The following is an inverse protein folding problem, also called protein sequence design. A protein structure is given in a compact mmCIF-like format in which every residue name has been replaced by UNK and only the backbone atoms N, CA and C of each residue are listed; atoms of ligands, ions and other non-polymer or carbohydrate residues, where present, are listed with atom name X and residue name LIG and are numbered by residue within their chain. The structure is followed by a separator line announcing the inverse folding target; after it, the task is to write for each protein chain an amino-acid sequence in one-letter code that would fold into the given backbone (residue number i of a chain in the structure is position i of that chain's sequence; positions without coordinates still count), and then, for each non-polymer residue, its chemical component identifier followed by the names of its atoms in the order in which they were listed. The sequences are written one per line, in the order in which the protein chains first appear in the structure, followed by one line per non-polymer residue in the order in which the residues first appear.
data_IF_116988456114
#
_entry.id   IF_116988456114
#
_cell.length_a   1.000
_cell.length_b   1.000
_cell.length_c   1.000
_cell.angle_alpha   90.00
_cell.angle_beta   90.00
_cell.angle_gamma   90.00
#
_symmetry.space_group_name_H-M   'P 1'
#
loop_
_entity.id
_entity.type
_entity.pdbx_description
1 polymer ?
#
# COMPACT_ATOMS: atom_id res chain seq x y z
N UNK A 1 40.47 -4.36 -18.52
CA UNK A 1 39.53 -4.00 -17.30
C UNK A 1 38.41 -4.28 -17.52
N UNK A 2 37.21 -5.28 -17.24
CA UNK A 2 36.03 -5.67 -17.53
C UNK A 2 35.43 -4.73 -16.05
N UNK A 3 34.58 -4.06 -16.73
CA UNK A 3 33.74 -3.10 -15.57
C UNK A 3 33.18 -4.34 -14.79
N UNK A 4 33.35 -4.50 -13.36
CA UNK A 4 32.48 -5.11 -12.65
C UNK A 4 31.10 -5.16 -12.99
N UNK A 5 30.09 -6.08 -13.29
CA UNK A 5 28.80 -5.32 -13.06
C UNK A 5 28.48 -4.68 -11.80
N UNK A 6 27.70 -3.70 -12.22
CA UNK A 6 26.91 -2.70 -11.61
C UNK A 6 26.37 -3.97 -10.08
N UNK A 7 26.80 -3.14 -8.87
CA UNK A 7 26.18 -3.89 -7.61
C UNK A 7 24.42 -3.95 -7.85
N UNK A 8 23.77 -5.14 -7.63
CA UNK A 8 22.65 -5.46 -8.24
C UNK A 8 22.10 -5.30 -6.44
N UNK A 9 21.86 -4.05 -5.83
CA UNK A 9 21.35 -3.13 -4.54
C UNK A 9 19.76 -2.97 -5.08
N UNK A 10 18.74 -3.88 -3.85
CA UNK A 10 17.57 -3.14 -3.97
C UNK A 10 17.27 -3.42 -2.62
N UNK A 11 15.82 -3.69 -2.64
CA UNK A 11 14.78 -3.56 -1.36
C UNK A 11 14.39 -5.00 -1.24
N UNK A 12 14.02 -5.64 -0.08
CA UNK A 12 13.01 -7.02 -0.28
C UNK A 12 12.20 -6.72 1.14
N UNK A 13 10.73 -6.87 0.85
CA UNK A 13 10.19 -7.08 1.91
C UNK A 13 9.83 -8.89 2.19
N UNK A 14 10.62 -9.25 3.33
CA UNK A 14 10.31 -10.94 3.85
C UNK A 14 8.73 -11.26 4.61
N UNK A 15 7.53 -11.10 3.89
CA UNK A 15 6.67 -11.53 4.36
C UNK A 15 6.47 -13.04 4.68
N UNK A 16 7.72 -13.74 4.06
CA UNK A 16 7.75 -14.89 4.88
C UNK A 16 5.96 -15.88 4.07
N UNK A 17 5.84 -15.42 2.29
CA UNK A 17 5.07 -16.44 2.05
C UNK A 17 5.46 -18.39 2.19
N UNK A 18 4.30 -18.82 3.16
CA UNK A 18 5.01 -20.23 2.92
C UNK A 18 4.95 -21.01 1.78
N UNK A 19 4.45 -20.32 0.50
CA UNK A 19 5.21 -21.37 -1.45
C UNK A 19 6.49 -20.91 -1.48
N UNK A 20 6.94 -20.20 -0.61
CA UNK A 20 8.49 -19.84 -1.33
C UNK A 20 9.36 -20.20 0.42
N UNK A 21 10.39 -21.61 0.06
CA UNK A 21 11.35 -22.13 0.97
C UNK A 21 12.30 -21.10 0.80
N UNK A 22 13.38 -20.78 1.75
CA UNK A 22 13.63 -20.26 2.37
C UNK A 22 14.75 -20.76 2.96
N UNK A 23 15.88 -21.04 2.43
CA UNK A 23 17.26 -21.45 3.41
C UNK A 23 17.81 -19.92 3.83
N UNK A 24 18.20 -20.10 5.20
CA UNK A 24 19.08 -18.53 5.61
C UNK A 24 20.34 -19.17 6.46
N UNK A 25 21.39 -18.73 5.88
CA UNK A 25 22.57 -19.13 6.49
C UNK A 25 23.60 -17.63 7.06
N UNK A 26 23.18 -16.85 8.08
CA UNK A 26 23.77 -15.50 8.52
C UNK A 26 23.11 -14.50 7.84
N UNK A 27 23.74 -13.32 6.99
CA UNK A 27 23.03 -12.41 6.10
C UNK A 27 22.88 -13.18 4.61
N UNK A 28 22.54 -14.46 4.21
CA UNK A 28 22.47 -15.39 3.04
C UNK A 28 21.29 -15.56 3.27
N UNK A 29 20.42 -15.22 2.38
CA UNK A 29 18.88 -15.95 1.66
C UNK A 29 19.00 -16.80 0.56
N UNK A 30 18.96 -17.98 0.36
CA UNK A 30 18.62 -18.47 -0.74
C UNK A 30 17.28 -19.29 -0.93
N UNK A 31 16.91 -19.57 -1.59
CA UNK A 31 15.66 -20.40 -2.14
C UNK A 31 16.29 -22.24 -2.14
N UNK A 32 15.30 -22.71 -1.47
CA UNK A 32 15.51 -24.20 -1.34
C UNK A 32 15.16 -25.31 -2.79
N UNK A 33 14.38 -24.41 -3.75
CA UNK A 33 14.32 -25.16 -5.15
C UNK A 33 14.59 -23.70 -6.01
N UNK A 34 15.08 -24.31 -7.17
CA UNK A 34 16.16 -23.97 -8.04
C UNK A 34 15.20 -23.44 -9.27
N UNK A 35 13.93 -23.76 -8.98
CA UNK A 35 12.86 -22.55 -10.00
C UNK A 35 11.86 -22.11 -9.35
N UNK A 36 10.97 -21.51 -10.31
CA UNK A 36 10.06 -20.10 -8.82
C UNK A 36 8.91 -20.78 -8.17
N UNK A 37 8.81 -19.93 -7.06
CA UNK A 37 8.44 -18.33 -6.81
C UNK A 37 10.04 -18.11 -6.50
N UNK A 38 10.18 -16.83 -7.46
CA UNK A 38 11.65 -16.42 -7.34
C UNK A 38 11.68 -15.47 -5.80
N UNK A 39 12.87 -14.89 -5.29
CA UNK A 39 12.51 -13.57 -4.56
C UNK A 39 13.03 -12.70 -5.05
N UNK A 40 11.63 -11.52 -4.83
CA UNK A 40 11.54 -10.42 -5.92
C UNK A 40 12.12 -9.57 -5.05
N UNK A 41 13.40 -8.92 -5.72
CA UNK A 41 14.29 -7.41 -5.18
C UNK A 41 13.77 -6.12 -5.59
N UNK A 42 12.68 -5.52 -5.70
CA UNK A 42 12.52 -4.66 -6.24
C UNK A 42 13.96 -3.11 -6.13
N UNK A 43 13.88 -2.54 -7.25
CA UNK A 43 15.19 -1.33 -7.08
C UNK A 43 14.73 -0.08 -7.11
N UNK A 44 13.57 -0.18 -6.81
CA UNK A 44 13.05 1.02 -5.91
C UNK A 44 12.24 0.67 -4.39
N UNK A 45 12.10 1.46 -3.36
CA UNK A 45 11.05 0.97 -2.13
C UNK A 45 9.57 1.03 -2.36
N UNK A 46 9.57 2.16 -3.30
CA UNK A 46 7.92 3.14 -3.86
C UNK A 46 7.41 1.41 -4.39
N UNK A 47 8.32 0.85 -5.33
CA UNK A 47 7.69 -0.23 -6.04
C UNK A 47 7.54 -1.55 -5.62
N UNK A 48 7.93 -1.62 -3.84
CA UNK A 48 7.60 -2.66 -3.22
C UNK A 48 5.90 -3.16 -3.33
N UNK A 49 5.72 -4.66 -3.78
CA UNK A 49 4.37 -4.83 -3.77
C UNK A 49 4.06 -5.68 -2.29
N UNK A 50 3.21 -5.48 -1.22
CA UNK A 50 2.96 -5.71 -0.55
C UNK A 50 1.67 -6.94 -0.11
N UNK A 51 1.80 -8.20 -0.31
CA UNK A 51 1.10 -9.11 -0.16
C UNK A 51 0.20 -9.12 0.98
N UNK A 52 -0.39 -10.42 1.29
CA UNK A 52 -1.24 -10.81 1.84
C UNK A 52 -0.73 -10.69 4.06
N UNK A 53 0.46 -11.05 3.44
CA UNK A 53 1.33 -11.41 4.81
C UNK A 53 1.72 -10.12 5.45
N UNK A 54 1.74 -9.21 6.53
CA UNK A 54 1.51 -8.13 7.50
C UNK A 54 1.45 -8.21 8.78
N UNK A 55 2.41 -7.93 9.14
CA UNK A 55 3.50 -7.19 9.32
C UNK A 55 4.63 -8.43 8.42
N UNK A 56 5.88 -7.85 8.06
CA UNK A 56 6.77 -8.67 7.54
C UNK A 56 8.01 -7.99 8.22
N UNK A 57 8.98 -8.33 7.37
CA UNK A 57 10.68 -7.43 7.76
C UNK A 57 10.84 -7.01 6.52
N UNK A 58 11.32 -5.50 6.38
CA UNK A 58 11.91 -4.83 5.25
C UNK A 58 13.64 -4.82 5.29
N UNK A 59 14.18 -5.14 3.98
CA UNK A 59 15.64 -5.36 4.12
C UNK A 59 16.03 -4.55 2.77
N UNK A 60 17.53 -4.00 2.69
CA UNK A 60 18.32 -3.53 1.89
C UNK A 60 19.09 -4.84 2.16
N UNK A 61 18.93 -5.00 0.23
CA UNK A 61 19.65 -6.42 -0.22
C UNK A 61 20.47 -6.06 -1.62
N UNK A 62 21.44 -7.48 -1.60
CA UNK A 62 22.05 -7.54 -2.68
C UNK A 62 21.70 -8.51 -3.40
N UNK A 63 21.71 -9.17 -4.61
CA UNK A 63 21.05 -10.10 -5.43
C UNK A 63 22.43 -10.44 -5.59
N UNK A 64 22.77 -11.66 -5.08
CA UNK A 64 24.01 -12.71 -5.60
C UNK A 64 24.01 -13.49 -6.27
N UNK A 65 22.76 -13.81 -6.39
CA UNK A 65 22.45 -15.38 -7.57
C UNK A 65 21.01 -14.75 -8.22
N UNK A 66 21.05 -14.55 -9.55
CA UNK A 66 20.02 -14.02 -10.31
C UNK A 66 19.15 -15.36 -10.47
N UNK A 67 17.67 -15.31 -10.54
CA UNK A 67 17.15 -16.09 -11.13
C UNK A 67 16.79 -15.72 -12.59
N UNK A 68 15.74 -16.81 -12.98
CA UNK A 68 15.24 -16.45 -14.60
C UNK A 68 14.21 -15.15 -14.68
N UNK A 69 15.39 -13.72 -15.44
CA UNK A 69 14.51 -12.71 -16.06
C UNK A 69 14.08 -13.28 -17.18
N UNK A 70 14.04 -14.38 -17.67
CA UNK A 70 13.17 -14.12 -19.60
C UNK A 70 11.55 -13.88 -19.48
N UNK A 71 11.28 -13.60 -20.27
CA UNK A 71 9.98 -13.15 -20.41
C UNK A 71 9.62 -11.79 -19.86
N UNK A 72 10.34 -11.11 -19.19
CA UNK A 72 10.18 -9.86 -18.70
C UNK A 72 10.48 -8.45 -19.26
N UNK A 73 9.65 -7.34 -19.38
CA UNK A 73 10.25 -6.29 -19.96
C UNK A 73 11.38 -5.41 -19.70
N UNK A 74 12.27 -5.03 -20.62
CA UNK A 74 13.54 -5.05 -20.75
C UNK A 74 13.96 -4.13 -19.35
N UNK A 75 12.92 -3.73 -18.61
CA UNK A 75 13.31 -2.72 -17.24
C UNK A 75 12.35 -2.86 -15.98
N UNK A 76 12.31 -3.71 -15.50
CA UNK A 76 10.91 -4.17 -15.04
C UNK A 76 11.16 -3.51 -13.75
N UNK A 77 11.88 -2.85 -13.33
CA UNK A 77 12.09 -2.57 -11.67
C UNK A 77 12.12 -2.91 -10.90
N UNK A 78 12.35 -4.37 -11.16
CA UNK A 78 12.68 -5.53 -9.54
C UNK A 78 14.35 -6.34 -10.37
N UNK A 79 14.06 -7.43 -9.60
CA UNK A 79 15.47 -8.47 -10.13
C UNK A 79 14.24 -9.91 -9.28
N UNK A 80 14.38 -10.77 -10.35
CA UNK A 80 14.02 -12.10 -9.80
C UNK A 80 15.57 -12.38 -9.25
N UNK A 81 15.37 -12.88 -7.80
CA UNK A 81 16.56 -13.70 -7.24
C UNK A 81 16.58 -15.35 -6.90
N UNK A 82 17.53 -16.09 -6.83
CA UNK A 82 17.59 -16.84 -6.61
C UNK A 82 18.42 -17.46 -4.81
N UNK A 83 18.89 -16.08 -4.91
CA UNK A 83 20.12 -15.66 -3.76
C UNK A 83 20.19 -14.59 -3.67
N UNK A 84 20.20 -13.67 -2.00
CA UNK A 84 20.10 -12.06 -1.91
C UNK A 84 21.11 -12.63 -0.66
N UNK A 85 21.80 -11.67 -0.16
CA UNK A 85 22.64 -11.20 0.69
C UNK A 85 21.81 -9.86 1.41
N UNK A 86 21.77 -10.01 2.68
CA UNK A 86 21.15 -8.87 3.88
C UNK A 86 22.17 -7.64 4.02
N UNK A 87 21.88 -7.05 3.41
CA UNK A 87 22.28 -6.08 3.81
C UNK A 87 22.11 -5.23 5.36
N UNK A 88 21.14 -4.00 5.25
CA UNK A 88 20.54 -3.63 6.35
C UNK A 88 19.24 -3.83 6.58
N UNK A 89 18.85 -3.96 7.99
CA UNK A 89 17.37 -4.25 8.05
C UNK A 89 16.48 -2.17 8.11
N UNK A 90 15.55 -2.25 7.51
CA UNK A 90 15.28 -0.88 7.58
C UNK A 90 14.06 -1.12 8.21
N UNK A 91 13.28 0.16 8.41
CA UNK A 91 11.99 0.07 9.68
C UNK A 91 10.70 -0.01 8.45
N UNK A 92 9.89 -0.64 8.76
CA UNK A 92 8.88 -0.84 7.77
C UNK A 92 8.18 1.01 6.84
N UNK A 93 8.25 1.43 8.11
CA UNK A 93 7.69 3.10 7.79
C UNK A 93 8.19 3.69 6.62
N UNK A 94 9.50 3.08 6.25
CA UNK A 94 10.51 3.39 4.58
C UNK A 94 9.44 2.85 3.60
N UNK A 95 8.74 2.02 3.68
CA UNK A 95 7.69 1.27 2.82
C UNK A 95 6.37 2.49 1.97
N UNK A 96 6.21 3.30 3.28
CA UNK A 96 4.99 4.17 2.55
C UNK A 96 5.70 6.00 2.51
N UNK A 97 7.44 5.82 2.25
CA UNK A 97 7.53 6.97 2.20
C UNK A 97 7.91 7.98 3.36
N UNK A 98 8.47 9.55 3.51
CA UNK A 98 8.74 10.25 4.31
C UNK A 98 7.72 10.17 4.97
N UNK A 99 6.88 10.80 5.46
CA UNK A 99 5.35 10.68 6.47
C UNK A 99 4.96 9.12 6.84
N UNK A 100 5.95 7.85 6.54
CA UNK A 100 5.10 6.29 6.56
C UNK A 100 4.87 5.78 8.00
N UNK A 101 5.21 6.37 8.99
CA UNK A 101 5.05 6.44 10.49
C UNK A 101 3.60 6.56 10.73
N UNK A 102 3.35 7.71 10.09
CA UNK A 102 1.56 8.11 9.88
C UNK A 102 0.98 6.76 9.44
N UNK A 103 1.34 6.06 8.30
CA UNK A 103 0.30 5.59 7.82
C UNK A 103 0.73 4.06 8.54
N UNK A 104 1.40 3.82 9.10
CA UNK A 104 1.72 2.70 10.29
C UNK A 104 0.67 2.64 11.37
N UNK A 105 0.60 3.53 11.74
CA UNK A 105 -0.23 4.39 13.13
C UNK A 105 -1.92 3.93 12.77
N UNK A 106 -2.47 4.24 11.19
CA UNK A 106 -3.56 3.86 11.17
C UNK A 106 -3.48 2.16 10.63
N UNK A 107 -2.30 1.84 10.26
CA UNK A 107 -2.45 0.28 10.39
C UNK A 107 -2.72 -0.15 11.38
N UNK A 108 -2.34 0.33 12.85
CA UNK A 108 -2.09 -0.33 13.93
C UNK A 108 -3.16 -0.12 14.55
N UNK A 109 -4.26 0.89 14.04
CA UNK A 109 -6.00 0.53 14.25
C UNK A 109 -6.26 -0.19 13.90
N UNK A 110 -5.95 -0.52 12.48
CA UNK A 110 -7.21 -1.75 11.88
C UNK A 110 -6.97 -2.91 12.45
N UNK A 111 -5.98 -3.62 13.20
CA UNK A 111 -5.58 -4.78 13.77
C UNK A 111 -6.94 -5.12 14.67
N UNK A 112 -7.06 -3.98 15.56
CA UNK A 112 -7.42 -4.14 16.97
C UNK A 112 -9.42 -3.42 16.49
N UNK A 113 -9.40 -2.93 15.12
CA UNK A 113 -10.22 -2.51 15.19
C UNK A 113 -11.65 -3.66 15.05
N UNK A 114 -12.83 -2.71 15.79
CA UNK A 114 -13.96 -3.22 16.39
C UNK A 114 -15.12 -3.12 15.47
N UNK A 115 -16.41 -3.51 15.81
CA UNK A 115 -17.15 -3.10 14.76
C UNK A 115 -18.46 -2.09 15.60
N UNK A 116 -17.80 -2.01 16.61
CA UNK A 116 -18.52 0.06 16.93
C UNK A 116 -17.61 0.62 16.81
N UNK A 117 -16.09 0.70 16.24
CA UNK A 117 -15.49 1.52 16.20
C UNK A 117 -15.37 1.82 14.21
N UNK A 118 -15.59 0.51 13.86
CA UNK A 118 -15.72 0.73 12.38
C UNK A 118 -17.06 1.66 11.81
N UNK A 119 -18.30 1.06 12.79
CA UNK A 119 -19.56 2.10 12.85
C UNK A 119 -19.09 3.62 12.89
N UNK A 120 -18.49 3.80 14.58
CA UNK A 120 -18.26 4.91 14.38
C UNK A 120 -17.59 5.92 13.68
N UNK A 121 -16.48 5.43 12.50
CA UNK A 121 -15.92 5.78 11.73
C UNK A 121 -16.96 6.16 10.45
N UNK A 122 -17.49 5.09 10.46
CA UNK A 122 -18.03 5.03 9.29
C UNK A 122 -19.37 6.32 9.45
N UNK A 123 -19.98 6.74 10.49
CA UNK A 123 -20.76 7.73 10.76
C UNK A 123 -20.21 8.84 11.16
N UNK A 124 -18.67 9.20 11.39
CA UNK A 124 -18.06 10.87 11.64
C UNK A 124 -17.55 10.66 10.26
N UNK A 125 -17.28 9.49 9.46
CA UNK A 125 -17.36 10.27 7.76
C UNK A 125 -18.67 10.53 7.20
N UNK A 126 -19.51 9.99 7.63
CA UNK A 126 -20.54 10.91 6.54
C UNK A 126 -20.93 11.92 7.34
N UNK A 127 -20.58 12.85 8.68
CA UNK A 127 -20.80 14.21 8.58
C UNK A 127 -19.98 14.46 8.35
N UNK A 128 -18.95 14.44 7.38
CA UNK A 128 -17.61 14.74 6.58
C UNK A 128 -17.99 14.98 5.12
N UNK A 129 -18.76 15.70 4.54
CA UNK A 129 -19.27 15.84 3.03
C UNK A 129 -18.57 16.23 2.28
N UNK A 130 -17.56 16.89 2.79
CA UNK A 130 -16.15 17.19 1.62
C UNK A 130 -14.88 16.26 1.90
N UNK A 131 -14.97 15.65 2.97
CA UNK A 131 -13.93 14.75 3.01
C UNK A 131 -13.64 13.99 1.98
N UNK A 132 -14.66 13.38 1.01
CA UNK A 132 -14.40 12.53 -0.62
C UNK A 132 -13.64 13.64 -1.34
N UNK A 133 -14.32 14.85 -1.20
CA UNK A 133 -14.04 15.86 -2.42
C UNK A 133 -12.36 16.34 -1.84
N UNK A 134 -11.82 16.38 -1.09
CA UNK A 134 -10.68 16.56 -0.19
C UNK A 134 -9.61 15.64 -0.66
N UNK A 135 -10.22 14.09 -0.93
CA UNK A 135 -9.12 13.00 -1.14
C UNK A 135 -8.80 13.18 -2.56
N UNK A 136 -9.72 13.39 -3.54
CA UNK A 136 -10.23 13.61 -4.69
C UNK A 136 -8.98 14.60 -5.36
N UNK A 137 -9.32 15.96 -4.37
CA UNK A 137 -8.25 16.99 -4.75
C UNK A 137 -6.95 16.70 -4.75
N UNK A 138 -6.35 15.80 -3.36
CA UNK A 138 -5.07 15.28 -3.05
C UNK A 138 -4.48 14.41 -4.55
N UNK A 139 -5.15 13.62 -4.86
CA UNK A 139 -4.78 12.73 -6.00
C UNK A 139 -4.81 13.15 -7.36
N UNK A 140 -5.50 14.52 -7.44
CA UNK A 140 -5.85 15.13 -8.68
C UNK A 140 -4.17 15.94 -8.49
N UNK A 141 -3.89 16.42 -7.21
CA UNK A 141 -2.25 16.76 -6.95
C UNK A 141 -1.21 16.23 -7.32
N UNK A 142 -1.66 14.98 -7.07
CA UNK A 142 -0.61 13.45 -7.36
C UNK A 142 -0.36 13.29 -8.44
N UNK A 143 -1.45 13.19 -9.40
CA UNK A 143 -1.33 12.82 -10.97
C UNK A 143 -0.38 13.66 -11.61
N UNK A 144 -0.75 15.14 -11.43
CA UNK A 144 -0.17 16.49 -12.16
C UNK A 144 1.06 16.74 -11.94
N UNK A 145 1.58 16.14 -10.56
CA UNK A 145 3.18 16.62 -10.06
C UNK A 145 3.13 17.97 -9.78
N UNK A 146 2.57 19.09 -10.20
CA UNK A 146 2.32 20.33 -9.45
C UNK A 146 0.74 20.55 -9.52
N UNK A 147 0.73 21.61 -8.94
CA UNK A 147 -1.27 22.05 -8.83
C UNK A 147 -1.65 22.23 -9.91
N UNK A 148 -3.14 21.78 -10.33
CA UNK A 148 -3.97 21.47 -11.17
C UNK A 148 -4.31 23.35 -12.27
N UNK A 149 -3.71 22.98 -13.44
CA UNK A 149 -4.52 24.07 -14.26
C UNK A 149 -5.82 23.61 -14.35
N UNK A 150 -6.66 24.06 -14.28
CA UNK A 150 -8.55 24.29 -14.31
C UNK A 150 -9.19 23.28 -15.61
N UNK A 151 -8.70 22.30 -16.19
CA UNK A 151 -8.92 22.08 -17.45
C UNK A 151 -9.15 20.76 -17.96
N UNK A 152 -9.01 19.89 -16.94
CA UNK A 152 -9.46 18.65 -17.05
C UNK A 152 -10.67 18.08 -16.25
N UNK A 153 -11.78 17.45 -17.25
CA UNK A 153 -13.04 16.72 -16.17
C UNK A 153 -12.45 16.15 -15.17
N UNK A 154 -13.14 16.32 -13.89
CA UNK A 154 -12.90 15.95 -12.95
C UNK A 154 -13.27 14.69 -12.28
N UNK A 155 -12.13 13.77 -13.12
CA UNK A 155 -11.84 12.58 -12.66
C UNK A 155 -12.28 12.04 -11.10
N UNK A 156 -13.17 11.18 -10.83
CA UNK A 156 -13.68 10.44 -10.04
C UNK A 156 -12.56 9.89 -9.44
N UNK A 157 -11.73 10.19 -8.11
CA UNK A 157 -10.62 9.84 -7.62
C UNK A 157 -11.43 8.89 -6.29
N UNK A 158 -12.85 8.89 -5.70
CA UNK A 158 -13.60 8.32 -5.17
C UNK A 158 -12.71 7.03 -4.46
N UNK A 159 -12.38 6.56 -3.52
CA UNK A 159 -11.64 5.25 -3.14
C UNK A 159 -10.52 5.07 -3.98
N UNK A 160 -9.84 5.96 -4.69
CA UNK A 160 -8.83 5.67 -5.37
C UNK A 160 -7.95 4.64 -4.53
N UNK A 161 -7.14 3.47 -4.60
CA UNK A 161 -5.94 2.96 -4.22
C UNK A 161 -4.39 3.22 -4.79
N UNK A 162 -4.41 3.29 -5.90
CA UNK A 162 -3.80 3.84 -6.75
C UNK A 162 -3.64 4.20 -8.31
N UNK A 163 -2.98 5.23 -8.55
CA UNK A 163 -3.03 5.59 -10.06
C UNK A 163 -1.84 6.32 -10.12
N UNK A 164 -0.87 5.99 -11.46
CA UNK A 164 0.19 6.27 -11.58
C UNK A 164 0.60 7.97 -11.57
N UNK A 165 1.38 8.08 -11.26
CA UNK A 165 2.10 9.66 -11.35
C UNK A 165 2.51 9.87 -12.45
N UNK A 166 2.89 11.35 -12.82
CA UNK A 166 3.42 11.78 -14.00
C UNK A 166 5.01 11.12 -14.11
N UNK A 167 5.62 10.35 -14.18
CA UNK A 167 7.34 10.19 -14.31
C UNK A 167 7.49 9.35 -12.93
N UNK A 168 6.99 9.05 -12.05
CA UNK A 168 7.34 8.39 -11.14
C UNK A 168 7.04 6.51 -11.23
N UNK A 169 7.71 5.88 -10.15
CA UNK A 169 7.73 4.62 -9.87
C UNK A 169 6.48 4.32 -8.85
N UNK A 170 6.19 5.01 -7.99
CA UNK A 170 5.31 5.27 -7.08
C UNK A 170 3.84 4.97 -7.85
N UNK A 171 3.24 4.48 -6.95
CA UNK A 171 1.40 3.78 -7.65
C UNK A 171 0.39 4.68 -7.00
N UNK A 172 1.41 5.37 -5.45
CA UNK A 172 0.53 6.02 -4.90
C UNK A 172 0.81 7.62 -4.16
N UNK A 173 0.55 8.71 -3.82
CA UNK A 173 1.02 9.43 -2.74
C UNK A 173 2.19 8.79 -1.30
N UNK A 174 1.37 7.60 -0.63
CA UNK A 174 1.72 6.61 0.54
C UNK A 174 2.60 5.60 -0.16
N UNK A 175 2.75 5.48 -1.54
CA UNK A 175 3.43 3.97 -2.14
C UNK A 175 2.40 2.98 -2.04
N UNK A 176 2.68 1.97 -1.17
CA UNK A 176 1.55 0.84 -1.15
C UNK A 176 0.85 0.78 0.12
N UNK A 177 0.47 2.11 0.48
CA UNK A 177 -0.09 2.57 1.98
C UNK A 177 -1.77 2.30 1.66
N UNK A 178 -2.14 2.81 1.02
CA UNK A 178 -3.21 2.65 0.78
C UNK A 178 -4.26 1.45 0.49
N UNK A 179 -2.97 0.69 -0.46
CA UNK A 179 -3.55 -1.11 -0.98
C UNK A 179 -3.66 -1.82 0.02
N UNK A 180 -2.47 -1.68 1.44
CA UNK A 180 -2.39 -2.36 2.02
C UNK A 180 -3.38 -2.09 3.64
N UNK A 181 -3.81 -0.46 3.88
CA UNK A 181 -4.76 -0.33 4.32
C UNK A 181 -6.02 -0.96 3.90
N UNK A 182 -6.60 -0.88 2.70
CA UNK A 182 -8.01 -1.53 2.38
C UNK A 182 -7.72 -3.18 2.35
N UNK A 183 -6.46 -3.40 2.09
CA UNK A 183 -6.07 -5.19 2.45
C UNK A 183 -6.13 -5.61 3.77
N UNK A 184 -5.88 -5.15 5.00
CA UNK A 184 -5.87 -5.26 5.92
C UNK A 184 -7.44 -5.07 6.84
N UNK A 185 -8.04 -4.17 6.36
CA UNK A 185 -9.54 -3.67 6.61
C UNK A 185 -10.39 -5.06 6.33
N UNK A 186 -10.05 -5.26 4.65
CA UNK A 186 -11.04 -6.42 4.32
C UNK A 186 -10.83 -7.50 5.12
N UNK A 187 -9.38 -8.07 5.87
CA UNK A 187 -9.59 -9.50 6.05
C UNK A 187 -10.27 -9.21 7.76
N UNK A 188 -10.28 -7.98 8.06
CA UNK A 188 -10.62 -7.72 9.56
C UNK A 188 -11.67 -7.80 9.59
N UNK A 189 -12.75 -6.63 8.47
CA UNK A 189 -13.83 -6.92 8.08
C UNK A 189 -14.64 -8.53 8.34
N UNK A 190 -14.12 -9.35 7.51
CA UNK A 190 -14.11 -10.59 7.26
C UNK A 190 -14.33 -11.33 8.42
N UNK A 191 -13.34 -11.45 8.80
CA UNK A 191 -12.52 -11.68 10.50
C UNK A 191 -13.71 -11.76 11.68
N UNK A 192 -14.54 -10.33 11.40
CA UNK A 192 -15.22 -10.84 12.58
C UNK A 192 -16.93 -10.52 11.87
N UNK A 193 -17.33 -9.93 11.40
CA UNK A 193 -18.45 -9.53 10.35
C UNK A 193 -18.55 -10.79 9.35
N UNK A 194 -18.02 -11.60 9.45
CA UNK A 194 -18.11 -13.03 8.26
C UNK A 194 -18.15 -12.51 6.96
N UNK A 195 -19.44 -13.54 6.39
CA UNK A 195 -19.68 -13.00 4.90
C UNK A 195 -20.31 -11.89 4.67
N UNK A 196 -21.18 -11.58 5.29
CA UNK A 196 -22.15 -10.18 6.08
C UNK A 196 -21.11 -8.63 5.75
N UNK A 197 -20.14 -8.75 5.68
CA UNK A 197 -19.46 -7.82 5.57
C UNK A 197 -18.62 -7.60 4.19
N UNK A 198 -19.29 -8.52 3.49
CA UNK A 198 -18.69 -8.50 1.94
C UNK A 198 -19.97 -8.23 1.06
N UNK A 199 -20.10 -7.28 0.14
CA UNK A 199 -21.34 -7.38 -0.77
C UNK A 199 -20.66 -7.96 -1.94
N UNK A 200 -21.58 -8.54 -2.73
CA UNK A 200 -21.28 -9.45 -3.93
C UNK A 200 -22.51 -8.43 -4.77
N UNK A 201 -21.78 -8.20 -5.82
CA UNK A 201 -22.77 -7.69 -6.74
C UNK A 201 -22.64 -8.10 -8.24
N UNK A 202 -23.31 -9.02 -8.83
CA UNK A 202 -23.37 -9.27 -10.00
C UNK A 202 -23.63 -7.54 -11.08
N UNK A 203 -22.66 -7.54 -11.65
CA UNK A 203 -23.14 -6.40 -12.92
C UNK A 203 -23.48 -6.70 -14.36
N UNK A 204 -23.75 -5.97 -15.31
CA UNK A 204 -24.55 -6.16 -16.69
C UNK A 204 -23.96 -7.39 -17.45
N UNK A 205 -22.59 -7.85 -17.42
CA UNK A 205 -22.04 -8.81 -17.68
C UNK A 205 -21.92 -10.41 -16.83
N UNK A 206 -22.35 -10.56 -16.20
CA UNK A 206 -22.32 -11.25 -15.34
C UNK A 206 -21.34 -12.04 -13.92
N UNK A 207 -20.30 -10.79 -14.54
CA UNK A 207 -19.02 -10.45 -13.38
C UNK A 207 -19.20 -10.55 -11.59
N UNK A 208 -18.69 -10.79 -10.89
CA UNK A 208 -19.44 -10.44 -9.30
C UNK A 208 -18.13 -9.89 -8.67
N UNK A 209 -18.81 -8.24 -8.37
CA UNK A 209 -17.69 -7.34 -8.18
C UNK A 209 -17.67 -7.87 -6.56
N UNK A 210 -17.02 -7.64 -5.46
CA UNK A 210 -17.01 -7.87 -4.35
C UNK A 210 -16.85 -6.11 -3.67
N UNK A 211 -17.52 -5.84 -2.94
CA UNK A 211 -17.29 -4.42 -1.93
C UNK A 211 -17.34 -5.18 -0.71
N UNK A 212 -16.68 -3.76 0.24
CA UNK A 212 -16.96 -4.04 1.84
C UNK A 212 -18.48 -3.42 1.81
N UNK A 213 -19.32 -3.98 2.86
CA UNK A 213 -20.63 -4.02 3.70
C UNK A 213 -20.21 -3.02 4.59
N UNK A 214 -21.22 -1.97 5.06
CA UNK A 214 -21.56 -1.37 6.12
C UNK A 214 -21.18 -1.45 6.84
N UNK A 215 -20.76 -1.45 7.96
CA UNK A 215 -20.09 0.06 8.09
C UNK A 215 -18.49 -0.17 7.50
N UNK A 216 -18.16 -1.01 7.15
CA UNK A 216 -16.79 -0.98 6.62
C UNK A 216 -16.48 -0.49 5.51
N UNK A 217 -17.15 -0.73 4.80
CA UNK A 217 -16.85 0.82 3.47
C UNK A 217 -16.29 2.26 4.01
N UNK A 218 -17.69 2.59 4.46
CA UNK A 218 -17.33 4.18 5.19
C UNK A 218 -16.12 4.15 6.40
N UNK A 219 -15.89 2.95 7.26
CA UNK A 219 -14.64 3.07 7.67
C UNK A 219 -13.27 3.07 6.78
N UNK A 220 -13.21 2.51 5.73
CA UNK A 220 -12.38 2.50 4.67
C UNK A 220 -12.08 3.75 4.30
N UNK A 221 -13.13 4.08 3.75
CA UNK A 221 -12.90 5.83 3.26
C UNK A 221 -12.18 6.59 3.83
N UNK A 222 -12.46 6.77 6.02
CA UNK A 222 -12.43 7.48 6.47
C UNK A 222 -10.34 7.29 6.92
N UNK A 223 -9.97 6.03 7.18
CA UNK A 223 -8.75 5.19 7.23
C UNK A 223 -8.10 5.87 5.98
N UNK A 224 -8.58 5.65 4.46
CA UNK A 224 -8.02 5.92 3.15
C UNK A 224 -7.48 7.65 3.81
N UNK A 225 -8.52 8.52 3.88
CA UNK A 225 -8.98 9.73 3.82
C UNK A 225 -7.37 10.41 5.02
N UNK A 226 -7.37 9.69 6.55
CA UNK A 226 -6.30 10.07 7.30
C UNK A 226 -5.07 9.67 6.59
N UNK A 227 -4.81 8.47 6.14
CA UNK A 227 -3.58 8.26 5.36
C UNK A 227 -3.09 9.10 4.45
N UNK A 228 -4.00 9.13 3.80
CA UNK A 228 -3.89 10.78 2.73
C UNK A 228 -2.97 12.14 3.36
N UNK A 229 -3.76 12.50 4.12
CA UNK A 229 -3.78 13.88 4.90
C UNK A 229 -2.42 13.45 6.33
N UNK A 230 -2.37 12.69 6.35
CA UNK A 230 -0.93 12.28 7.37
C UNK A 230 0.54 11.85 6.79
N UNK A 231 0.01 10.69 5.75
CA UNK A 231 0.91 10.80 5.01
C UNK A 231 2.13 10.79 3.99
N UNK A 232 0.87 12.17 3.46
CA UNK A 232 1.33 13.16 2.38
C UNK A 232 0.62 14.46 2.46
N UNK A 233 1.48 14.85 3.42
CA UNK A 233 0.99 16.44 3.83
C UNK A 233 1.50 17.43 3.14
N UNK A 234 2.42 17.13 2.32
CA UNK A 234 2.53 18.04 1.11
C UNK A 234 1.85 18.28 0.10
N UNK A 235 0.67 17.00 -0.18
CA UNK A 235 -0.07 17.60 -1.40
C UNK A 235 -2.04 17.70 -0.67
N UNK A 236 -1.79 17.78 0.50
CA UNK A 236 -2.97 18.21 1.73
C UNK A 236 -2.88 19.25 1.58
N UNK A 237 -3.78 20.72 1.27
CA UNK A 237 -4.07 22.14 1.67
C UNK A 237 -4.27 21.69 3.88
N UNK A 238 -4.15 22.56 4.29
CA UNK A 238 -4.54 22.53 5.56
C UNK A 238 -6.12 22.32 6.30
N UNK A 239 -6.54 23.31 5.09
CA UNK A 239 -8.15 22.56 5.47
C UNK A 239 -8.48 21.64 5.17
N UNK A 240 -7.88 21.00 3.69
CA UNK A 240 -8.56 19.57 3.45
C UNK A 240 -8.23 18.83 4.43
N UNK A 241 -6.66 18.35 5.11
CA UNK A 241 -6.40 18.11 6.19
C UNK A 241 -6.66 17.41 7.46
N UNK A 242 -7.31 18.76 7.91
CA UNK A 242 -8.25 19.21 8.83
C UNK A 242 -9.58 17.96 8.52
N UNK A 243 -10.23 18.34 7.42
CA UNK A 243 -11.34 17.72 6.78
C UNK A 243 -11.21 15.85 6.68
N UNK A 244 -10.20 15.33 6.30
CA UNK A 244 -9.47 14.56 6.16
C UNK A 244 -9.40 13.79 7.09
N UNK A 245 -9.10 14.36 8.18
CA UNK A 245 -8.51 13.47 9.42
C UNK A 245 -9.10 13.43 10.47
N UNK A 246 -10.53 14.06 10.36
CA UNK A 246 -11.57 14.27 11.21
C UNK A 246 -12.42 13.19 12.12
N UNK A 247 -12.22 12.04 10.75
CA UNK A 247 -13.55 11.43 11.39
C UNK A 247 -12.21 10.21 12.42
N UNK A 248 -11.27 9.87 11.54
CA UNK A 248 -10.24 9.13 12.61
C UNK A 248 -10.13 9.60 13.48
N UNK A 249 -9.42 11.21 13.92
CA UNK A 249 -9.59 12.00 15.13
C UNK A 249 -10.72 11.44 16.12
N UNK A 250 -12.31 11.56 16.09
CA UNK A 250 -13.04 11.48 16.38
C UNK A 250 -12.81 10.28 16.96
N UNK A 251 -12.74 9.46 16.46
CA UNK A 251 -12.18 7.78 16.98
C UNK A 251 -11.39 7.42 17.70
N UNK A 252 -10.32 8.04 17.58
CA UNK A 252 -8.81 7.71 17.55
C UNK A 252 -8.43 8.82 18.66
N UNK A 253 -8.49 10.21 18.47
CA UNK A 253 -7.80 11.49 18.63
C UNK A 253 -7.79 11.60 20.35
N UNK A 254 -8.34 10.75 21.22
CA UNK A 254 -8.17 11.46 22.61
C UNK A 254 -6.96 11.15 23.68
#
# INVERSE_FOLDING_TARGET
MTALPPAREGYWYDATDPRTELVREGARVRRAASGPPWIVVDQHIASITIGSHWPGRLWRVRVTVLGDMSGLVAEPGYWRASEIELIDALPLSALFGPHGDAVLDVLARIESLSVAQATALSNANALAPDAEAAYGRAWAHWSEGTPASAATPAQDWAGTLAASSRGGAARSPVHGGFLLIHGQLWKRAQAIGGADAILRTEDEDGEIEESLAAPWDGACSALLHAAMARGAPGLVPAADSTTLTRAFDTVFGG
#
